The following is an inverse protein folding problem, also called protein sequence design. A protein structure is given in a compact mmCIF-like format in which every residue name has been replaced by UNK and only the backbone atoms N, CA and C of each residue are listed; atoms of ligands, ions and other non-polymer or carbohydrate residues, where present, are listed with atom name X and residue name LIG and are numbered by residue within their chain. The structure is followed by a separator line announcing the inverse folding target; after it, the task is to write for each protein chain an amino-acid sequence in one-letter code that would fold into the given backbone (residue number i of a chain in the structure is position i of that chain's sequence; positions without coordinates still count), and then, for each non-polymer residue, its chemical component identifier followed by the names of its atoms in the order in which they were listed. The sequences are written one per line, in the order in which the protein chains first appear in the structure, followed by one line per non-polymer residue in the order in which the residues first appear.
data_IF_391410696893
#
_entry.id   IF_391410696893
#
_cell.length_a   1.000
_cell.length_b   1.000
_cell.length_c   1.000
_cell.angle_alpha   90.00
_cell.angle_beta   90.00
_cell.angle_gamma   90.00
#
_symmetry.space_group_name_H-M   'P 1'
#
loop_
_entity.id
_entity.type
_entity.pdbx_description
1 polymer ?
#
# COMPACT_ATOMS: atom_id res chain seq x y z
N UNK A 1 -7.03 19.64 -12.66
CA UNK A 1 -6.20 18.39 -12.51
C UNK A 1 -6.63 17.58 -11.34
N UNK A 2 -7.72 16.44 -11.70
CA UNK A 2 -7.75 15.77 -10.57
C UNK A 2 -7.36 14.72 -9.60
N UNK A 3 -7.11 15.16 -8.28
CA UNK A 3 -5.99 14.45 -7.30
C UNK A 3 -6.20 13.12 -7.75
N UNK A 4 -5.56 12.55 -7.65
CA UNK A 4 -5.34 11.19 -7.15
C UNK A 4 -4.99 10.69 -5.66
N UNK A 5 -6.36 10.00 -4.96
CA UNK A 5 -5.53 9.36 -3.49
C UNK A 5 -5.44 7.56 -3.91
N UNK A 6 -4.07 7.44 -4.10
CA UNK A 6 -4.24 6.19 -3.93
C UNK A 6 -3.71 5.55 -2.53
N UNK A 7 -3.52 4.17 -2.28
CA UNK A 7 -3.25 3.77 -0.67
C UNK A 7 -2.63 4.07 0.57
N UNK A 8 -2.83 3.60 1.69
CA UNK A 8 -2.18 3.73 2.79
C UNK A 8 -1.57 3.14 3.00
N UNK A 9 0.00 2.84 3.17
CA UNK A 9 1.19 1.76 3.35
C UNK A 9 1.68 2.32 5.13
N UNK A 10 1.31 0.90 5.89
CA UNK A 10 1.69 0.85 7.83
C UNK A 10 2.85 -0.12 7.81
N UNK A 11 4.11 0.29 7.93
CA UNK A 11 4.71 -1.12 8.34
C UNK A 11 5.01 -0.41 10.34
N UNK A 12 5.12 -1.97 10.87
CA UNK A 12 5.26 -1.85 11.86
C UNK A 12 7.02 -3.20 12.05
N UNK A 13 7.67 -2.65 13.27
CA UNK A 13 8.50 -3.53 13.89
C UNK A 13 8.42 -3.68 15.09
N UNK A 14 8.05 -5.13 15.60
CA UNK A 14 8.06 -5.60 17.04
C UNK A 14 8.55 -6.97 16.94
N UNK A 15 9.22 -6.76 18.10
CA UNK A 15 9.94 -8.22 18.87
C UNK A 15 10.53 -9.24 17.68
N UNK A 16 11.56 -8.35 17.11
CA UNK A 16 12.14 -8.55 15.99
C UNK A 16 11.25 -9.38 14.70
N UNK A 17 10.10 -8.87 14.53
CA UNK A 17 9.22 -9.32 13.48
C UNK A 17 8.74 -7.75 12.88
N UNK A 18 8.44 -8.20 11.53
CA UNK A 18 7.95 -7.40 10.65
C UNK A 18 7.13 -7.46 9.93
N UNK A 19 5.80 -6.33 9.76
CA UNK A 19 4.80 -6.82 9.10
C UNK A 19 4.24 -5.38 8.52
N UNK A 20 4.15 -5.46 7.12
CA UNK A 20 4.04 -4.24 6.12
C UNK A 20 2.79 -4.73 5.37
N UNK A 21 2.03 -3.65 6.00
CA UNK A 21 0.09 -3.80 4.99
C UNK A 21 -0.26 -2.32 4.75
N UNK A 22 -1.45 -2.60 3.56
CA UNK A 22 -1.84 -1.47 3.16
C UNK A 22 -3.44 -1.70 2.60
N UNK A 23 -3.94 -0.53 2.60
CA UNK A 23 -5.78 -0.95 2.18
C UNK A 23 -5.48 -0.80 0.98
N UNK A 24 -6.51 -1.02 0.12
CA UNK A 24 -7.70 -1.22 -1.47
C UNK A 24 -7.49 0.10 -2.12
N UNK A 25 -8.06 0.89 -1.67
CA UNK A 25 -8.57 2.11 -1.88
C UNK A 25 -8.16 2.95 -3.07
N UNK A 26 -8.58 3.36 -4.13
CA UNK A 26 -7.92 4.80 -4.85
C UNK A 26 -8.72 5.24 -4.86
N UNK A 27 -8.86 6.47 -4.92
CA UNK A 27 -10.15 7.32 -5.06
C UNK A 27 -9.50 8.92 -5.66
N UNK A 28 -10.13 9.49 -6.83
CA UNK A 28 -9.90 9.98 -8.14
C UNK A 28 -11.16 11.24 -7.58
N UNK A 29 -10.44 12.28 -7.20
CA UNK A 29 -11.53 13.70 -6.82
C UNK A 29 -12.24 12.72 -5.45
N UNK A 30 -14.07 13.21 -6.18
CA UNK A 30 -14.55 12.31 -4.72
C UNK A 30 -14.95 10.59 -5.19
N UNK A 31 -14.71 10.38 -6.21
CA UNK A 31 -14.91 9.24 -6.15
C UNK A 31 -13.94 8.04 -6.16
N UNK A 32 -14.48 6.74 -5.22
CA UNK A 32 -13.59 5.78 -5.22
C UNK A 32 -13.76 4.91 -6.56
N UNK A 33 -12.95 4.67 -6.73
CA UNK A 33 -12.17 3.81 -8.56
C UNK A 33 -11.96 2.72 -7.98
N UNK A 34 -11.55 2.19 -7.34
CA UNK A 34 -11.03 0.84 -7.18
C UNK A 34 -10.74 0.57 -5.36
N UNK A 35 -11.12 -0.34 -4.98
CA UNK A 35 -11.34 -1.14 -3.45
C UNK A 35 -10.47 -2.07 -3.53
N UNK A 36 -9.51 -2.61 -4.55
CA UNK A 36 -8.73 -4.02 -4.48
C UNK A 36 -7.19 -3.73 -5.10
N UNK A 37 -6.93 -2.34 -4.53
CA UNK A 37 -5.38 -2.33 -5.38
C UNK A 37 -4.68 -3.10 -3.82
N UNK A 38 -3.04 -3.75 -4.55
CA UNK A 38 -2.40 -4.33 -4.12
C UNK A 38 -0.96 -3.74 -3.97
N UNK A 39 -0.31 -2.80 -3.25
CA UNK A 39 0.55 -1.80 -3.48
C UNK A 39 1.76 -2.51 -2.55
N UNK A 40 1.59 -3.86 -1.79
CA UNK A 40 2.91 -4.51 -1.23
C UNK A 40 3.18 -5.73 -1.72
N UNK A 41 4.33 -5.52 -1.35
CA UNK A 41 5.21 -6.65 -1.94
C UNK A 41 6.37 -7.26 -1.43
N UNK A 42 6.28 -9.00 -2.22
CA UNK A 42 7.26 -9.15 -1.20
C UNK A 42 8.73 -9.05 -2.53
N UNK A 43 10.02 -8.67 -2.15
CA UNK A 43 10.71 -9.12 -2.95
C UNK A 43 12.06 -9.77 -2.38
N UNK A 44 13.56 -10.25 -3.36
CA UNK A 44 13.85 -11.19 -2.51
C UNK A 44 13.89 -12.03 -2.01
N UNK A 45 13.48 -12.98 -2.42
CA UNK A 45 12.83 -14.44 -1.98
C UNK A 45 11.59 -14.04 -0.89
N UNK A 46 11.27 -12.99 -0.51
CA UNK A 46 10.50 -12.63 0.42
C UNK A 46 11.13 -12.33 2.07
N UNK A 47 12.51 -11.89 1.54
CA UNK A 47 13.40 -10.99 2.40
C UNK A 47 13.30 -10.07 2.74
N UNK A 48 12.81 -9.04 2.03
CA UNK A 48 12.31 -7.84 1.98
C UNK A 48 10.62 -7.32 1.50
N UNK A 49 10.33 -6.94 2.66
CA UNK A 49 8.62 -5.90 2.51
C UNK A 49 8.85 -5.06 1.53
N UNK A 50 8.34 -4.44 0.10
CA UNK A 50 7.98 -3.06 -0.03
C UNK A 50 6.90 -2.75 -0.43
N UNK A 51 6.37 -1.44 -0.36
CA UNK A 51 5.19 -0.77 -0.17
C UNK A 51 5.32 0.62 -0.72
N UNK A 52 4.69 0.81 -2.12
CA UNK A 52 4.78 2.00 -2.25
C UNK A 52 2.71 2.59 -1.90
N UNK A 53 2.69 3.62 -1.70
CA UNK A 53 1.28 4.71 -1.93
C UNK A 53 0.43 4.92 -3.43
N UNK A 54 1.73 5.13 -3.85
CA UNK A 54 1.12 6.34 -5.02
C UNK A 54 1.61 5.47 -6.33
N UNK A 55 2.07 7.21 -7.32
CA UNK A 55 2.72 7.12 -8.45
C UNK A 55 3.20 8.43 -9.11
#
# INVERSE_FOLDING_TARGET
MQTFHATTILAVRKDGRVALGGDGQVTMGDTVMKATAQKVRKIREGKVLAGFAGS
#
